data_IF_207719199698
#
_entry.id   IF_207719199698
#
_cell.length_a   1.000
_cell.length_b   1.000
_cell.length_c   1.000
_cell.angle_alpha   90.00
_cell.angle_beta   90.00
_cell.angle_gamma   90.00
#
_symmetry.space_group_name_H-M   'P 1'
#
loop_
_entity.id
_entity.type
_entity.pdbx_description
1 polymer ?
#
# COMPACT_ATOMS: atom_id res chain seq x y z
N UNK A 1 58.15 1.25 -24.44
CA UNK A 1 57.31 -0.19 -24.43
C UNK A 1 57.13 0.39 -22.60
N UNK A 2 56.39 0.64 -21.81
CA UNK A 2 56.12 0.78 -20.56
C UNK A 2 55.17 -0.26 -19.91
N UNK A 3 55.03 -1.02 -19.23
CA UNK A 3 54.21 -1.95 -18.11
C UNK A 3 53.88 -0.97 -17.46
N UNK A 4 52.44 -1.10 -17.85
CA UNK A 4 51.40 -0.09 -16.10
C UNK A 4 50.76 -1.72 -15.06
N UNK A 5 51.52 -1.59 -14.21
CA UNK A 5 51.04 -2.54 -13.25
C UNK A 5 49.49 -2.29 -13.22
N UNK A 6 48.99 -3.29 -12.91
CA UNK A 6 47.64 -3.45 -12.94
C UNK A 6 47.53 -3.69 -11.09
N UNK A 7 47.39 -2.77 -10.48
CA UNK A 7 46.30 -2.72 -8.84
C UNK A 7 45.21 -3.37 -9.48
N UNK A 8 45.05 -4.18 -8.67
CA UNK A 8 43.69 -4.96 -8.28
C UNK A 8 43.12 -4.11 -7.29
N UNK A 9 42.35 -3.25 -7.77
CA UNK A 9 41.46 -2.76 -6.56
C UNK A 9 40.03 -3.64 -6.37
N UNK A 10 40.15 -4.34 -4.97
CA UNK A 10 39.29 -5.38 -4.73
C UNK A 10 38.27 -4.26 -4.32
N UNK A 11 36.54 -5.09 -5.24
CA UNK A 11 35.96 -4.48 -5.25
C UNK A 11 35.13 -4.74 -3.84
N UNK A 12 35.30 -3.25 -2.75
CA UNK A 12 34.78 -4.44 -1.47
C UNK A 12 32.88 -3.97 -1.42
N UNK A 13 32.38 -5.00 -1.99
CA UNK A 13 31.01 -4.91 -2.10
C UNK A 13 30.11 -4.75 -0.77
N UNK A 14 30.44 -3.01 -0.97
CA UNK A 14 29.65 -1.81 0.14
C UNK A 14 28.39 -2.48 0.11
N UNK A 15 27.38 -3.31 1.38
CA UNK A 15 26.22 -2.80 1.48
C UNK A 15 26.14 -1.81 1.21
N UNK A 16 25.45 -1.01 0.31
CA UNK A 16 24.37 0.58 0.48
C UNK A 16 23.26 0.05 2.05
N UNK A 17 24.12 0.53 3.26
CA UNK A 17 22.90 0.68 4.09
C UNK A 17 22.55 2.25 4.20
N UNK A 18 21.36 2.92 3.24
CA UNK A 18 21.33 3.92 3.07
C UNK A 18 20.48 4.14 4.55
N UNK A 19 20.74 4.95 5.36
CA UNK A 19 20.45 5.27 6.83
C UNK A 19 19.95 6.35 6.88
N UNK A 20 18.77 6.97 6.39
CA UNK A 20 18.16 8.53 6.69
C UNK A 20 18.14 8.54 8.35
N UNK A 21 18.92 9.73 8.34
CA UNK A 21 19.01 10.53 9.68
C UNK A 21 17.90 11.06 10.27
N UNK A 22 16.44 10.64 10.64
CA UNK A 22 15.41 11.59 11.66
C UNK A 22 16.21 12.04 12.37
N UNK A 23 16.06 13.59 12.26
CA UNK A 23 16.30 14.56 13.66
C UNK A 23 14.35 14.95 14.18
N UNK A 24 14.61 14.31 15.11
CA UNK A 24 13.14 13.99 16.18
C UNK A 24 12.85 12.58 16.43
N UNK A 25 13.17 12.37 17.49
CA UNK A 25 12.52 11.05 18.29
C UNK A 25 12.52 9.90 17.54
N UNK A 26 13.59 9.00 17.13
CA UNK A 26 14.25 8.31 15.95
C UNK A 26 13.37 6.70 16.45
N UNK A 27 12.26 6.53 15.69
CA UNK A 27 11.48 5.13 15.10
C UNK A 27 12.23 3.99 14.56
N UNK A 28 12.93 3.32 14.69
CA UNK A 28 13.80 2.47 13.49
C UNK A 28 12.31 1.31 12.74
N UNK A 29 12.80 1.71 11.48
CA UNK A 29 11.82 0.96 10.92
C UNK A 29 12.89 0.12 9.97
N UNK A 30 12.27 -1.50 10.76
CA UNK A 30 12.70 -2.93 9.58
C UNK A 30 11.69 -2.88 8.31
N UNK A 31 12.48 -2.88 7.50
CA UNK A 31 11.92 -2.89 6.43
C UNK A 31 12.44 -4.17 5.43
N UNK A 32 11.27 -5.35 5.28
CA UNK A 32 11.96 -6.60 5.03
C UNK A 32 10.96 -6.69 3.44
N UNK A 33 11.23 -6.95 2.84
CA UNK A 33 10.77 -7.73 1.33
C UNK A 33 10.81 -9.10 1.28
N UNK A 34 10.34 -9.74 2.41
CA UNK A 34 10.38 -11.63 2.50
C UNK A 34 9.64 -12.32 2.22
N UNK A 35 8.52 -12.26 1.34
CA UNK A 35 7.69 -12.73 0.74
C UNK A 35 7.96 -13.22 -0.70
N UNK A 36 9.01 -12.33 -1.57
CA UNK A 36 9.63 -12.56 -2.87
C UNK A 36 10.92 -12.89 -2.67
N UNK A 37 11.39 -14.35 -2.43
CA UNK A 37 12.72 -15.01 -2.18
C UNK A 37 13.09 -14.13 -3.94
N UNK A 38 14.03 -13.58 -3.47
CA UNK A 38 15.09 -12.73 -4.81
C UNK A 38 14.48 -13.13 -6.37
N UNK A 39 13.71 -12.47 -6.56
CA UNK A 39 13.25 -12.90 -8.19
C UNK A 39 14.09 -11.94 -8.59
N UNK A 40 15.10 -12.61 -9.83
CA UNK A 40 16.23 -12.11 -10.44
C UNK A 40 15.69 -11.16 -11.60
N UNK A 41 15.86 -9.88 -11.43
CA UNK A 41 15.50 -8.77 -12.26
C UNK A 41 14.69 -7.57 -11.48
N UNK A 42 14.37 -7.57 -9.97
CA UNK A 42 13.66 -6.61 -8.76
C UNK A 42 14.58 -6.12 -8.08
N UNK A 43 14.38 -5.13 -7.65
CA UNK A 43 15.23 -4.52 -6.37
C UNK A 43 13.65 -4.53 -5.94
N UNK A 44 13.32 -5.17 -4.63
CA UNK A 44 12.25 -4.94 -4.22
C UNK A 44 12.53 -3.75 -3.33
N UNK A 45 11.21 -2.68 -3.38
CA UNK A 45 11.09 -1.66 -2.92
C UNK A 45 10.42 -1.86 -1.60
N UNK A 46 10.10 -1.39 -0.60
CA UNK A 46 9.17 -1.22 0.22
C UNK A 46 9.52 0.02 1.08
N UNK A 47 7.94 0.82 1.15
CA UNK A 47 7.81 2.39 1.26
C UNK A 47 7.26 2.27 2.85
N UNK A 48 7.85 2.59 4.07
CA UNK A 48 6.82 2.84 5.17
C UNK A 48 6.59 4.39 5.35
N UNK A 49 5.34 4.43 5.36
CA UNK A 49 4.57 6.28 5.63
C UNK A 49 4.14 6.33 7.24
N UNK A 50 5.07 6.97 8.04
CA UNK A 50 4.05 7.38 9.26
C UNK A 50 3.11 8.49 8.85
N UNK A 51 1.96 8.28 9.13
CA UNK A 51 0.69 8.93 9.29
C UNK A 51 0.49 9.94 11.06
N UNK A 52 1.00 9.59 11.53
CA UNK A 52 0.28 9.74 13.06
C UNK A 52 0.59 11.74 13.13
N UNK A 53 -0.27 12.41 13.25
CA UNK A 53 -0.85 13.94 13.41
C UNK A 53 -0.68 14.65 12.43
N UNK A 54 -0.85 13.63 11.14
CA UNK A 54 -1.59 14.20 10.00
C UNK A 54 -2.54 13.95 10.01
N UNK A 55 -3.19 15.19 9.44
CA UNK A 55 -5.00 16.14 8.95
C UNK A 55 -5.07 15.80 7.58
N UNK A 56 -5.54 14.59 7.29
CA UNK A 56 -6.20 15.05 5.86
C UNK A 56 -7.69 15.70 5.69
N UNK A 57 -8.11 16.90 5.16
CA UNK A 57 -9.15 17.65 4.83
C UNK A 57 -10.01 16.68 4.05
N UNK A 58 -11.15 16.91 4.02
CA UNK A 58 -12.39 16.51 3.63
C UNK A 58 -11.85 16.51 1.89
N UNK A 59 -12.46 15.42 0.94
CA UNK A 59 -11.66 15.58 -0.91
C UNK A 59 -10.38 15.72 -0.62
N UNK A 60 -9.45 15.82 0.68
CA UNK A 60 -7.80 15.65 0.69
C UNK A 60 -7.42 14.13 -0.09
N UNK A 61 -6.24 14.21 -0.73
CA UNK A 61 -5.59 13.34 -1.66
C UNK A 61 -4.43 13.21 -1.19
N UNK A 62 -3.87 12.23 -0.24
CA UNK A 62 -2.45 11.67 0.06
C UNK A 62 -1.67 10.73 -0.57
N UNK A 63 -0.60 11.50 -1.50
CA UNK A 63 0.41 10.46 -2.34
C UNK A 63 1.06 9.80 -2.18
N UNK A 64 1.07 8.40 -1.83
CA UNK A 64 1.70 7.67 -1.28
C UNK A 64 2.73 7.25 -1.66
N UNK A 65 2.80 6.64 -3.13
CA UNK A 65 3.26 6.06 -4.34
C UNK A 65 3.62 6.36 -5.64
N UNK A 66 4.41 6.30 -6.23
CA UNK A 66 4.50 6.46 -7.58
C UNK A 66 5.91 5.61 -8.35
N UNK A 67 5.19 4.86 -9.34
CA UNK A 67 6.49 3.84 -9.89
C UNK A 67 6.83 4.45 -11.44
N UNK A 68 5.82 5.32 -11.66
CA UNK A 68 5.66 5.58 -13.30
C UNK A 68 7.44 6.00 -13.62
N UNK A 69 7.33 4.93 -15.25
CA UNK A 69 6.65 4.67 -15.77
C UNK A 69 6.43 2.96 -15.70
N UNK A 70 6.76 2.56 -14.63
CA UNK A 70 6.44 1.04 -14.66
C UNK A 70 4.83 0.73 -13.55
N UNK A 71 4.35 -0.41 -13.81
CA UNK A 71 3.68 -1.00 -13.55
C UNK A 71 4.20 -2.35 -12.59
N UNK A 72 3.60 -2.08 -11.09
CA UNK A 72 4.05 -2.67 -10.13
C UNK A 72 2.78 -3.25 -9.58
N UNK A 73 3.81 -4.93 -9.16
CA UNK A 73 2.35 -5.41 -7.93
C UNK A 73 2.95 -5.47 -6.85
N UNK A 74 2.13 -5.35 -5.99
CA UNK A 74 2.85 -5.34 -4.30
C UNK A 74 1.67 -5.77 -3.08
N UNK A 75 2.05 -5.74 -2.01
CA UNK A 75 1.45 -6.10 -0.81
C UNK A 75 1.21 -4.65 -0.04
N UNK A 76 0.21 -4.12 0.33
CA UNK A 76 -0.42 -2.79 0.68
C UNK A 76 -0.78 -3.21 2.19
N UNK A 77 -0.20 -2.34 3.52
CA UNK A 77 -0.82 -2.65 4.92
C UNK A 77 -1.06 -1.31 5.24
N UNK A 78 -2.53 -0.58 5.57
CA UNK A 78 -3.10 0.73 5.71
C UNK A 78 -3.36 -0.34 7.47
N UNK A 79 -2.79 0.79 8.40
CA UNK A 79 -3.39 1.31 9.84
C UNK A 79 -3.88 2.46 9.88
N UNK A 80 -5.44 2.43 10.25
CA UNK A 80 -6.40 3.97 9.63
C UNK A 80 -7.37 4.02 11.14
N UNK A 81 -8.33 4.83 11.31
CA UNK A 81 -8.99 5.07 12.11
C UNK A 81 -10.70 4.48 10.99
N UNK A 82 -11.48 3.84 11.85
CA UNK A 82 -12.16 3.10 10.99
C UNK A 82 -13.37 3.21 12.00
N UNK A 83 -14.76 2.45 11.29
CA UNK A 83 -15.45 2.66 11.55
C UNK A 83 -16.84 0.84 11.45
N UNK A 84 -17.65 0.41 12.08
CA UNK A 84 -18.11 -0.43 11.54
C UNK A 84 -18.73 -0.50 10.20
N UNK A 85 -18.92 -1.64 9.55
CA UNK A 85 -19.43 -1.66 8.20
C UNK A 85 -20.81 -1.61 8.26
N UNK A 86 -21.19 -2.48 8.94
CA UNK A 86 -22.91 -2.42 9.79
C UNK A 86 -23.14 -1.95 11.00
N UNK A 87 -24.69 -1.57 11.58
CA UNK A 87 -24.79 -1.32 13.15
C UNK A 87 -24.90 -2.75 13.80
N UNK A 88 -23.97 -2.94 14.46
CA UNK A 88 -23.87 -4.44 15.52
C UNK A 88 -23.05 -5.59 14.56
N UNK A 89 -22.13 -5.09 13.58
CA UNK A 89 -21.02 -5.86 12.96
C UNK A 89 -19.65 -5.92 13.57
N UNK A 90 -19.13 -7.24 13.69
CA UNK A 90 -17.45 -6.62 14.20
C UNK A 90 -16.27 -6.92 12.58
N UNK A 91 -16.89 -6.71 11.40
CA UNK A 91 -16.02 -6.05 10.66
C UNK A 91 -16.22 -4.61 10.63
N UNK A 92 -14.98 -3.86 10.44
CA UNK A 92 -14.47 -2.37 10.26
C UNK A 92 -14.12 -2.53 8.61
N UNK A 93 -14.25 -0.99 8.49
CA UNK A 93 -13.88 -0.19 7.26
C UNK A 93 -13.36 1.03 7.37
N UNK A 94 -12.10 1.35 6.98
CA UNK A 94 -11.34 2.47 7.81
C UNK A 94 -12.28 4.13 7.22
N UNK A 95 -11.97 4.84 7.94
CA UNK A 95 -12.58 6.58 7.34
C UNK A 95 -12.23 7.09 6.05
N UNK A 96 -10.66 6.51 5.50
CA UNK A 96 -9.79 6.51 4.28
C UNK A 96 -9.57 5.67 3.09
N UNK A 97 -10.19 6.25 2.30
CA UNK A 97 -9.86 5.27 0.92
C UNK A 97 -8.97 5.35 0.53
N UNK A 98 -8.29 4.22 0.11
CA UNK A 98 -7.43 3.55 -0.56
C UNK A 98 -7.72 3.37 -2.16
N UNK A 99 -6.59 4.29 -3.12
CA UNK A 99 -6.82 3.95 -4.25
C UNK A 99 -5.35 3.66 -5.08
N UNK A 100 -5.54 3.21 -6.15
CA UNK A 100 -4.44 2.67 -6.69
C UNK A 100 -5.08 2.75 -8.20
N UNK A 101 -3.82 2.85 -9.04
CA UNK A 101 -3.98 2.63 -11.06
C UNK A 101 -2.58 3.92 -11.34
N UNK A 102 -3.15 4.07 -12.34
CA UNK A 102 -2.30 5.34 -12.53
C UNK A 102 -2.79 6.89 -13.26
N UNK A 103 -2.38 7.90 -12.48
CA UNK A 103 -2.54 8.96 -12.73
C UNK A 103 -1.63 9.18 -13.93
N UNK A 104 -1.93 10.19 -15.27
CA UNK A 104 -1.38 10.36 -16.50
C UNK A 104 -1.84 11.87 -16.25
N UNK A 105 -0.77 12.51 -17.11
CA UNK A 105 -0.53 14.08 -17.64
C UNK A 105 -2.27 14.26 -18.87
N UNK A 106 -2.42 13.12 -19.18
CA UNK A 106 -3.45 13.23 -19.76
C UNK A 106 -4.84 12.59 -19.48
N UNK A 107 -5.96 13.32 -19.64
CA UNK A 107 -7.20 12.74 -18.69
C UNK A 107 -7.62 11.09 -19.56
N UNK A 108 -7.51 10.95 -20.66
CA UNK A 108 -7.46 9.59 -21.54
C UNK A 108 -6.47 8.65 -20.65
N UNK A 109 -5.85 9.35 -20.10
CA UNK A 109 -4.46 7.92 -19.57
C UNK A 109 -4.98 7.35 -18.30
N UNK A 110 -5.52 8.17 -17.55
CA UNK A 110 -5.86 8.32 -15.82
C UNK A 110 -6.99 7.01 -15.77
N UNK A 111 -6.15 6.36 -14.88
CA UNK A 111 -7.48 5.22 -14.37
C UNK A 111 -6.93 4.75 -13.12
N UNK A 112 -8.01 5.22 -12.42
CA UNK A 112 -7.74 5.64 -10.51
C UNK A 112 -8.94 4.14 -10.38
N UNK A 113 -9.06 3.05 -9.01
CA UNK A 113 -10.01 2.74 -8.58
C UNK A 113 -9.78 2.47 -7.14
N UNK A 114 -10.55 2.06 -6.11
CA UNK A 114 -10.46 1.51 -4.84
C UNK A 114 -9.53 0.36 -4.29
N UNK A 115 -8.61 0.36 -3.73
CA UNK A 115 -7.93 -1.01 -3.71
C UNK A 115 -9.33 -1.77 -2.86
N UNK A 116 -9.28 -3.53 -3.32
CA UNK A 116 -10.45 -4.36 -2.01
C UNK A 116 -9.29 -4.25 -0.65
N UNK A 117 -9.98 -3.98 0.15
CA UNK A 117 -9.01 -4.29 1.66
C UNK A 117 -9.72 -5.55 2.43
N UNK A 118 -8.41 -6.15 2.95
CA UNK A 118 -8.78 -7.40 3.82
C UNK A 118 -8.41 -7.06 5.56
N UNK A 119 -9.84 -6.84 6.24
CA UNK A 119 -9.66 -6.41 7.23
C UNK A 119 -9.06 -7.50 8.10
N UNK A 120 -8.10 -7.43 9.08
CA UNK A 120 -7.35 -8.34 10.32
C UNK A 120 -7.43 -8.17 11.40
N UNK A 121 -9.07 -8.57 11.82
CA UNK A 121 -9.28 -8.68 13.28
C UNK A 121 -8.50 -9.07 14.01
N UNK A 122 -7.97 -9.73 14.29
CA UNK A 122 -6.86 -10.50 15.23
C UNK A 122 -6.00 -9.40 15.63
N UNK A 123 -5.30 -8.38 14.86
CA UNK A 123 -4.62 -7.54 14.92
C UNK A 123 -4.78 -5.96 14.93
N UNK A 124 -6.25 -6.15 14.41
CA UNK A 124 -7.39 -4.74 14.66
C UNK A 124 -7.66 -4.67 16.16
N UNK A 125 -7.60 -3.20 17.02
CA UNK A 125 -8.24 -3.26 17.68
C UNK A 125 -8.30 -1.89 18.68
N UNK A 126 -9.08 -2.05 19.60
CA UNK A 126 -9.77 -0.98 20.83
C UNK A 126 -9.04 -1.55 21.68
N UNK A 127 -8.72 -2.89 21.79
CA UNK A 127 -7.72 -2.75 23.10
C UNK A 127 -6.39 -3.35 22.97
N UNK A 128 -5.76 -4.05 21.45
CA UNK A 128 -4.84 -4.09 21.44
C UNK A 128 -3.08 -3.38 22.09
N UNK A 129 -3.98 -2.24 21.92
CA UNK A 129 -2.77 -1.11 22.11
C UNK A 129 -3.75 0.13 22.58
N UNK A 130 -3.54 0.77 23.67
CA UNK A 130 -3.79 1.90 24.89
C UNK A 130 -4.32 2.94 23.39
N UNK A 131 -4.62 3.38 22.61
CA UNK A 131 -4.46 4.43 22.13
C UNK A 131 -6.23 4.19 20.78
N UNK A 132 -7.09 3.35 21.30
CA UNK A 132 -8.54 3.49 20.55
C UNK A 132 -7.91 3.26 19.28
N UNK A 133 -9.69 2.62 18.26
CA UNK A 133 -9.89 2.67 17.28
C UNK A 133 -9.00 2.74 16.08
N UNK A 134 -7.76 1.86 16.24
CA UNK A 134 -6.89 1.36 15.24
C UNK A 134 -7.63 -0.30 14.53
N UNK A 135 -7.90 0.37 13.03
CA UNK A 135 -7.77 -1.18 12.31
C UNK A 135 -6.92 -1.33 11.61
N UNK A 136 -6.34 -2.43 11.28
CA UNK A 136 -5.52 -3.32 10.70
C UNK A 136 -6.11 -3.76 9.29
N UNK A 137 -5.70 -2.90 7.50
CA UNK A 137 -6.18 -3.88 6.62
C UNK A 137 -4.91 -3.99 5.86
N UNK A 138 -4.72 -5.15 5.24
CA UNK A 138 -4.17 -5.97 4.47
C UNK A 138 -4.74 -5.61 2.77
N UNK A 139 -3.53 -5.49 1.59
CA UNK A 139 -4.28 -5.32 0.71
C UNK A 139 -3.50 -6.11 -0.24
N UNK A 140 -3.95 -6.65 -1.96
CA UNK A 140 -2.22 -6.94 -2.85
C UNK A 140 -3.13 -6.21 -4.01
N UNK A 141 -1.63 -5.72 -4.48
CA UNK A 141 -2.18 -4.59 -5.80
C UNK A 141 -1.29 -5.16 -7.27
N UNK A 142 -2.04 -5.04 -7.83
CA UNK A 142 -3.53 -5.42 -8.30
C UNK A 142 -3.88 -6.44 -7.50
N UNK A 143 -5.24 -6.46 -7.16
CA UNK A 143 -5.59 -7.58 -6.53
C UNK A 143 -5.94 -8.73 -7.58
N UNK A 144 -5.57 -9.82 -7.45
CA UNK A 144 -6.28 -11.08 -8.77
C UNK A 144 -6.73 -11.61 -8.76
N UNK A 145 -8.14 -11.01 -7.79
CA UNK A 145 -9.25 -12.01 -7.46
C UNK A 145 -10.11 -10.99 -7.30
N UNK A 146 -10.31 -10.01 -6.65
CA UNK A 146 -10.99 -9.19 -5.72
C UNK A 146 -11.22 -7.81 -6.77
N UNK A 147 -10.89 -7.77 -8.12
CA UNK A 147 -10.52 -6.73 -9.07
C UNK A 147 -9.77 -5.01 -8.79
N UNK A 148 -9.70 -4.26 -8.79
CA UNK A 148 -9.44 -3.23 -9.10
C UNK A 148 -8.65 -2.73 -9.79
N UNK A 149 -7.76 -1.87 -9.72
CA UNK A 149 -7.75 -0.96 -11.21
C UNK A 149 -5.94 -2.39 -11.53
N UNK A 150 -6.32 -2.67 -12.86
CA UNK A 150 -5.35 -3.87 -13.21
C UNK A 150 -3.80 -3.70 -13.38
N UNK A 151 -2.95 -2.32 -13.53
CA UNK A 151 -2.33 -1.95 -13.75
C UNK A 151 -1.97 -0.49 -13.11
N UNK A 152 -1.08 -0.61 -12.13
CA UNK A 152 -1.10 0.22 -10.79
C UNK A 152 0.60 1.16 -11.07
N UNK A 153 0.61 2.31 -11.16
CA UNK A 153 2.00 2.86 -11.17
C UNK A 153 1.59 3.41 -10.00
N UNK A 154 0.33 4.55 -9.73
CA UNK A 154 0.26 5.34 -8.45
C UNK A 154 -1.00 4.48 -7.70
N UNK A 155 -0.02 4.85 -6.25
CA UNK A 155 -1.07 4.64 -4.71
C UNK A 155 -1.52 5.77 -3.79
N UNK A 156 -2.72 5.92 -3.62
CA UNK A 156 -3.16 7.32 -2.72
C UNK A 156 -4.17 6.83 -1.67
N UNK A 157 -4.03 7.88 -0.64
CA UNK A 157 -5.17 7.95 0.19
C UNK A 157 -5.90 9.20 -0.09
N UNK A 158 -7.37 8.99 -0.14
CA UNK A 158 -8.10 9.91 -0.36
C UNK A 158 -9.54 10.06 0.76
N UNK A 159 -9.46 11.18 1.36
CA UNK A 159 -10.72 11.45 2.20
C UNK A 159 -11.58 11.61 1.73
N UNK A 160 -12.64 10.68 1.22
CA UNK A 160 -13.82 10.80 0.91
C UNK A 160 -15.25 11.27 2.12
N UNK A 161 -14.93 11.50 2.98
CA UNK A 161 -15.64 11.91 4.24
C UNK A 161 -15.96 13.30 4.05
N UNK A 162 -17.19 14.08 4.96
CA UNK A 162 -17.71 15.17 4.37
C UNK A 162 -16.59 15.93 5.83
N UNK A 163 -15.69 15.42 6.10
CA UNK A 163 -14.65 16.27 7.56
C UNK A 163 -13.52 15.73 7.55
N UNK A 164 -12.78 16.85 8.05
CA UNK A 164 -11.28 16.22 8.41
C UNK A 164 -11.09 15.03 9.17
N UNK A 165 -10.03 13.98 8.84
CA UNK A 165 -10.36 13.35 9.35
C UNK A 165 -8.48 13.15 10.25
N UNK A 166 -8.20 13.15 11.20
CA UNK A 166 -6.55 13.05 11.75
C UNK A 166 -6.05 11.64 12.00
N UNK A 167 -5.05 11.20 11.85
CA UNK A 167 -4.47 10.28 12.40
C UNK A 167 -3.60 10.04 13.54
N UNK A 168 -4.36 9.32 14.76
CA UNK A 168 -3.76 8.67 16.10
C UNK A 168 -2.20 8.03 15.77
N UNK A 169 -1.32 8.19 17.07
CA UNK A 169 -0.14 7.87 17.33
C UNK A 169 -0.84 6.25 16.56
N UNK A 170 0.47 5.83 16.23
CA UNK A 170 0.22 4.22 15.62
C UNK A 170 0.06 4.12 14.18
N UNK A 171 -0.68 5.04 13.54
CA UNK A 171 -1.42 4.73 12.37
C UNK A 171 -0.36 4.80 10.92
N UNK A 172 0.09 4.34 10.34
CA UNK A 172 0.58 3.92 9.51
C UNK A 172 0.44 3.20 8.00
N UNK A 173 1.57 3.46 6.83
CA UNK A 173 1.21 2.66 5.72
C UNK A 173 2.42 2.18 5.47
N UNK A 174 2.07 0.79 5.04
CA UNK A 174 3.27 0.03 4.49
C UNK A 174 3.59 -0.39 2.85
N UNK A 175 4.17 -0.07 2.19
CA UNK A 175 3.98 -0.33 0.75
C UNK A 175 5.46 -0.95 0.19
N UNK A 176 4.61 -2.66 -0.07
CA UNK A 176 5.69 -3.49 -0.77
C UNK A 176 5.99 -4.05 -1.55
N UNK A 177 6.45 -3.55 -2.82
CA UNK A 177 6.37 -4.14 -4.07
C UNK A 177 7.47 -4.79 -4.23
N UNK A 178 7.01 -5.71 -5.15
CA UNK A 178 7.70 -7.58 -4.78
C UNK A 178 7.93 -7.59 -6.46
N UNK A 179 7.11 -7.02 -7.72
CA UNK A 179 7.19 -7.02 -8.93
C UNK A 179 6.91 -6.17 -9.86
N UNK A 180 7.89 -5.83 -10.94
CA UNK A 180 7.06 -4.89 -11.96
C UNK A 180 6.52 -5.67 -13.11
N UNK A 181 5.47 -5.19 -13.50
CA UNK A 181 4.46 -5.87 -14.53
C UNK A 181 4.65 -5.29 -16.05
N UNK A 182 5.10 -4.28 -16.03
CA UNK A 182 5.37 -4.03 -17.33
C UNK A 182 5.80 -2.32 -17.36
N UNK A 183 5.29 -1.62 -18.47
CA UNK A 183 5.45 0.10 -18.68
C UNK A 183 4.48 0.57 -19.38
N UNK A 184 4.09 1.66 -18.77
CA UNK A 184 3.27 2.74 -19.59
C UNK A 184 4.09 2.56 -21.40
N UNK A 185 5.16 2.84 -21.43
CA UNK A 185 5.21 3.04 -22.44
C UNK A 185 5.24 1.83 -23.85
N UNK A 186 4.92 0.90 -23.18
CA UNK A 186 4.33 -0.49 -23.83
C UNK A 186 3.26 -0.73 -24.04
N UNK A 187 2.10 -0.45 -23.18
CA UNK A 187 0.86 -0.63 -22.53
C UNK A 187 0.03 0.64 -22.14
N UNK A 188 0.30 1.92 -22.93
CA UNK A 188 -0.66 3.13 -22.37
C UNK A 188 -2.01 2.53 -21.44
N UNK A 189 -2.37 3.49 -20.66
CA UNK A 189 -3.89 3.22 -20.88
C UNK A 189 -4.55 4.31 -21.36
N UNK A 190 -5.62 3.75 -22.30
CA UNK A 190 -6.38 4.38 -23.54
C UNK A 190 -7.66 4.77 -23.51
N UNK A 191 -8.27 4.09 -22.38
CA UNK A 191 -9.83 4.08 -22.43
C UNK A 191 -10.59 5.02 -21.15
N UNK A 192 -9.74 5.71 -20.74
CA UNK A 192 -10.06 6.80 -19.91
C UNK A 192 -10.21 8.12 -20.10
N UNK A 193 -10.76 9.33 -19.23
CA UNK A 193 -10.83 8.53 -17.13
C UNK A 193 -12.05 7.37 -16.86
N UNK A 194 -11.07 6.88 -16.34
CA UNK A 194 -11.67 6.01 -15.19
C UNK A 194 -11.10 6.22 -14.04
N UNK A 195 -12.03 6.73 -13.01
CA UNK A 195 -12.25 7.43 -11.81
C UNK A 195 -12.96 6.70 -10.94
N UNK A 196 -13.13 6.14 -10.40
CA UNK A 196 -14.12 5.37 -9.09
C UNK A 196 -13.24 5.84 -7.48
N UNK A 197 -13.96 6.45 -7.17
CA UNK A 197 -13.79 7.30 -5.83
C UNK A 197 -14.96 6.98 -5.06
N UNK A 198 -15.62 5.62 -4.73
CA UNK A 198 -16.17 4.93 -3.48
C UNK A 198 -15.56 4.63 -2.87
N UNK A 199 -15.97 4.56 -2.17
CA UNK A 199 -15.01 3.41 -0.72
C UNK A 199 -14.90 2.12 -0.84
N UNK A 200 -13.90 1.52 -0.06
CA UNK A 200 -12.82 0.33 0.00
C UNK A 200 -14.12 -0.75 0.19
N UNK A 201 -14.17 -2.06 -1.31
CA UNK A 201 -14.86 -3.50 -0.76
C UNK A 201 -13.96 -3.88 0.51
N UNK A 202 -14.36 -4.10 1.43
CA UNK A 202 -14.19 -4.40 2.63
C UNK A 202 -14.40 -6.22 2.65
N UNK A 203 -13.68 -6.71 2.92
CA UNK A 203 -13.80 -8.54 2.66
C UNK A 203 -12.75 -9.18 4.36
N UNK A 204 -13.77 -9.72 5.18
CA UNK A 204 -13.23 -9.95 6.73
C UNK A 204 -12.50 -10.99 6.67
N UNK A 205 -11.11 -11.07 6.91
CA UNK A 205 -10.23 -12.52 7.06
C UNK A 205 -11.05 -13.65 8.33
N UNK A 206 -11.42 -13.22 8.86
CA UNK A 206 -11.93 -12.95 10.59
C UNK A 206 -13.55 -13.86 11.25
N UNK A 207 -14.33 -14.12 9.89
CA UNK A 207 -15.52 -15.17 10.01
C UNK A 207 -14.53 -17.21 10.56
N UNK A 208 -14.80 -16.71 11.84
CA UNK A 208 -14.35 -17.48 12.59
C UNK A 208 -14.94 -19.26 11.71
N UNK A 209 -15.67 -18.84 10.72
CA UNK A 209 -15.99 -19.71 9.67
C UNK A 209 -14.03 -20.87 9.34
N UNK A 210 -14.00 -21.59 9.59
CA UNK A 210 -12.87 -22.75 9.44
C UNK A 210 -12.76 -22.84 7.82
N UNK A 211 -14.41 -22.81 7.25
CA UNK A 211 -13.71 -22.99 5.64
C UNK A 211 -13.93 -21.59 5.20
N UNK A 212 -14.04 -20.66 5.45
CA UNK A 212 -13.50 -19.16 4.58
C UNK A 212 -12.19 -20.11 4.05
N UNK A 213 -11.68 -19.80 2.97
CA UNK A 213 -10.39 -19.82 2.08
C UNK A 213 -9.46 -18.47 2.46
N UNK A 214 -9.57 -17.68 3.41
CA UNK A 214 -9.05 -16.33 3.60
C UNK A 214 -9.10 -15.42 2.32
N UNK A 215 -9.58 -15.81 1.59
CA UNK A 215 -10.44 -14.99 0.46
C UNK A 215 -11.70 -14.43 0.01
N UNK A 216 -12.57 -13.90 1.38
CA UNK A 216 -13.98 -13.50 1.37
C UNK A 216 -15.22 -14.45 0.77
N UNK A 217 -14.96 -15.53 0.75
CA UNK A 217 -16.15 -16.68 0.11
C UNK A 217 -16.23 -17.48 1.46
N UNK A 218 -17.17 -18.02 1.57
CA UNK A 218 -17.43 -19.21 2.01
C UNK A 218 -17.51 -20.12 1.28
N UNK A 219 -16.53 -21.20 1.54
CA UNK A 219 -16.66 -22.72 0.63
C UNK A 219 -18.14 -23.10 0.83
N UNK A 220 -18.78 -23.43 -0.76
CA UNK A 220 -19.74 -24.23 -0.70
C UNK A 220 -19.52 -25.54 -0.83
#
# INVERSE_FOLDING_TARGET
>A
MTFLKQNKISMIAGTALLTIALAFGGYSFASHSFEAGVATGTIPDNTHIRLDGMTLPAGGVFPLYDSSPNYVSGHFLLTSPCEPVSEGDDTYQPLITAIAGHIDEHASGTHMEPIPLFYINTVSSPTLAGTGDQCVFHAHIPDPLNGGAPRVTDIDLVNLSGEPITFAPGHVVDINIQRVLGSIADNPYEDGPYLDLNRNVIYDLNDDDHTNDGLGHSSQ
#
